data_IF_553055650612
#
_entry.id   IF_553055650612
#
_cell.length_a   1.000
_cell.length_b   1.000
_cell.length_c   1.000
_cell.angle_alpha   90.00
_cell.angle_beta   90.00
_cell.angle_gamma   90.00
#
_symmetry.space_group_name_H-M   'P 1'
#
loop_
_entity.id
_entity.type
_entity.pdbx_description
1 polymer ?
#
# COMPACT_ATOMS: atom_id res chain seq x y z
N UNK A 1 -15.60 18.50 -5.96
CA UNK A 1 -15.34 17.45 -5.10
C UNK A 1 -13.83 18.14 -4.36
N UNK A 2 -13.87 18.18 -2.79
CA UNK A 2 -12.78 18.78 -2.01
C UNK A 2 -11.56 17.34 -2.35
N UNK A 3 -10.45 17.38 -2.34
CA UNK A 3 -9.18 16.72 -2.20
C UNK A 3 -9.87 15.20 -1.22
N UNK A 4 -10.13 15.63 -0.23
CA UNK A 4 -10.68 14.44 0.91
C UNK A 4 -11.15 13.70 0.19
N UNK A 5 -12.42 14.25 -0.97
CA UNK A 5 -13.64 13.33 -1.85
C UNK A 5 -12.82 12.85 -2.38
N UNK A 6 -11.80 13.57 -3.43
CA UNK A 6 -11.05 12.96 -4.27
C UNK A 6 -11.03 11.30 -4.20
N UNK A 7 -9.76 11.50 -2.80
CA UNK A 7 -9.25 10.54 -2.36
C UNK A 7 -10.15 9.37 -2.01
N UNK A 8 -11.30 9.86 -1.30
CA UNK A 8 -12.05 8.47 -0.51
C UNK A 8 -13.12 8.09 -1.80
N UNK A 9 -12.89 9.06 -3.52
CA UNK A 9 -13.80 8.07 -4.07
C UNK A 9 -12.51 6.92 -5.03
N UNK A 10 -11.48 7.68 -5.06
CA UNK A 10 -10.51 6.64 -5.49
C UNK A 10 -10.30 5.69 -4.70
N UNK A 11 -10.22 5.63 -3.40
CA UNK A 11 -9.80 4.96 -2.26
C UNK A 11 -10.91 3.57 -2.27
N UNK A 12 -12.44 4.27 -2.76
CA UNK A 12 -13.54 3.03 -2.72
C UNK A 12 -14.00 2.41 -3.91
N UNK A 13 -12.51 3.10 -5.18
CA UNK A 13 -13.21 2.12 -6.49
C UNK A 13 -12.81 1.14 -6.74
N UNK A 14 -12.78 0.57 -8.28
CA UNK A 14 -12.60 -0.88 -8.18
C UNK A 14 -10.84 -1.05 -8.54
N UNK A 15 -10.48 -2.01 -8.05
CA UNK A 15 -8.79 -3.20 -7.62
C UNK A 15 -9.13 -4.03 -7.94
N UNK A 16 -7.84 -4.56 -9.15
CA UNK A 16 -7.31 -5.91 -9.74
C UNK A 16 -6.12 -6.42 -8.36
N UNK A 17 -6.11 -7.39 -8.22
CA UNK A 17 -5.25 -8.21 -7.34
C UNK A 17 -3.94 -8.27 -8.46
N UNK A 18 -2.99 -8.24 -7.47
CA UNK A 18 -1.74 -8.98 -7.90
C UNK A 18 -1.88 -10.79 -7.52
N UNK A 19 -2.19 -11.07 -8.16
CA UNK A 19 -3.05 -12.74 -7.40
C UNK A 19 -1.63 -13.53 -7.19
N UNK A 20 -0.78 -13.17 -8.19
CA UNK A 20 0.39 -14.50 -8.20
C UNK A 20 1.43 -14.05 -8.47
N UNK A 21 2.63 -14.25 -7.56
CA UNK A 21 3.98 -13.79 -7.45
C UNK A 21 4.53 -12.52 -8.61
N UNK A 22 4.19 -13.38 -9.53
CA UNK A 22 4.84 -12.91 -11.13
C UNK A 22 4.03 -11.86 -11.25
N UNK A 23 2.90 -12.02 -10.85
CA UNK A 23 1.97 -10.40 -11.42
C UNK A 23 2.58 -9.67 -10.37
N UNK A 24 2.79 -9.28 -8.93
CA UNK A 24 3.32 -8.59 -8.20
C UNK A 24 4.80 -8.58 -8.71
N UNK A 25 5.72 -8.89 -9.48
CA UNK A 25 6.90 -9.03 -9.83
C UNK A 25 6.61 -7.67 -11.22
N UNK A 26 5.49 -7.91 -11.57
CA UNK A 26 5.33 -7.37 -13.05
C UNK A 26 4.64 -5.62 -12.38
N UNK A 27 3.91 -5.60 -11.42
CA UNK A 27 3.50 -4.17 -10.79
C UNK A 27 4.62 -3.53 -10.46
N UNK A 28 5.61 -4.70 -9.87
CA UNK A 28 6.86 -3.38 -9.06
C UNK A 28 7.66 -3.25 -10.03
N UNK A 29 8.03 -4.04 -11.23
CA UNK A 29 8.58 -3.32 -12.71
C UNK A 29 7.99 -1.74 -13.06
N UNK A 30 7.08 -2.29 -13.17
CA UNK A 30 5.98 -0.66 -13.66
C UNK A 30 6.02 0.52 -12.56
N UNK A 31 6.03 0.15 -11.24
CA UNK A 31 6.22 1.39 -9.95
C UNK A 31 7.53 1.61 -10.32
N UNK A 32 8.91 0.68 -10.69
CA UNK A 32 9.68 1.64 -10.64
C UNK A 32 10.14 2.13 -11.55
N UNK A 33 9.37 1.75 -12.78
CA UNK A 33 9.55 2.75 -13.66
C UNK A 33 9.15 3.75 -13.99
N UNK A 34 8.11 3.87 -13.53
CA UNK A 34 7.41 5.02 -12.79
C UNK A 34 7.71 6.04 -11.12
N UNK A 35 8.77 5.66 -11.18
CA UNK A 35 9.09 5.93 -9.67
C UNK A 35 8.96 7.74 -9.39
N UNK A 36 9.35 8.51 -10.40
CA UNK A 36 9.37 9.92 -10.60
C UNK A 36 8.00 10.44 -10.70
N UNK A 37 7.24 9.40 -10.76
CA UNK A 37 5.38 10.00 -11.11
C UNK A 37 4.36 10.50 -9.94
N UNK A 38 5.16 10.93 -8.77
CA UNK A 38 4.74 12.03 -7.94
C UNK A 38 3.61 10.72 -6.70
N UNK A 39 4.54 9.96 -6.13
CA UNK A 39 3.94 8.85 -5.51
C UNK A 39 4.10 9.62 -3.76
N UNK A 40 2.75 9.43 -3.00
CA UNK A 40 2.53 9.74 -1.90
C UNK A 40 2.77 8.19 -1.00
N UNK A 41 3.76 7.80 -0.12
CA UNK A 41 3.43 6.42 0.30
C UNK A 41 2.81 6.01 2.10
N UNK A 42 1.94 6.18 1.99
CA UNK A 42 1.26 6.21 3.09
C UNK A 42 0.89 4.81 4.34
N UNK A 43 1.23 5.01 5.28
CA UNK A 43 1.38 3.78 5.94
C UNK A 43 0.13 4.14 7.26
N UNK A 44 -1.14 3.22 6.77
CA UNK A 44 -2.40 3.52 7.09
C UNK A 44 -2.17 3.48 8.97
N UNK A 45 -3.10 4.89 9.46
CA UNK A 45 -2.81 4.88 10.93
C UNK A 45 -1.90 5.81 11.27
N UNK A 46 -1.06 6.00 10.41
CA UNK A 46 0.15 7.11 10.54
C UNK A 46 -0.17 8.37 10.67
N UNK A 47 -0.43 9.74 10.78
CA UNK A 47 -0.18 10.77 10.07
C UNK A 47 -0.05 11.11 8.15
N UNK A 48 -1.15 11.31 7.45
CA UNK A 48 -0.88 11.38 6.21
C UNK A 48 0.23 12.00 5.58
N UNK A 49 1.19 11.79 4.85
CA UNK A 49 2.10 11.97 4.03
C UNK A 49 1.72 13.71 3.27
N UNK A 50 2.20 14.69 3.33
CA UNK A 50 2.12 15.58 2.80
C UNK A 50 2.79 16.31 1.55
N UNK A 51 4.06 15.39 1.10
CA UNK A 51 4.82 15.44 0.23
C UNK A 51 4.95 14.07 -0.35
N UNK A 52 5.26 14.09 -1.59
CA UNK A 52 6.08 12.57 -2.69
C UNK A 52 7.34 12.05 -2.05
N UNK A 53 7.59 10.85 -2.54
CA UNK A 53 8.93 10.42 -1.83
C UNK A 53 9.66 10.86 -3.52
N UNK A 54 10.98 11.16 -3.11
CA UNK A 54 11.95 10.92 -4.54
C UNK A 54 12.07 9.69 -5.03
N UNK A 55 12.84 9.26 -5.94
CA UNK A 55 12.28 8.13 -6.93
C UNK A 55 13.37 7.08 -6.10
N UNK A 56 14.29 7.69 -5.11
CA UNK A 56 15.32 6.82 -4.45
C UNK A 56 14.89 5.86 -2.99
N UNK A 57 14.11 6.79 -2.75
CA UNK A 57 13.40 6.68 -1.59
C UNK A 57 11.84 5.43 -1.87
N UNK A 58 11.32 6.02 -2.92
CA UNK A 58 10.14 5.15 -3.48
C UNK A 58 10.85 3.68 -3.89
N UNK A 59 12.24 3.73 -4.73
CA UNK A 59 12.53 2.36 -4.94
C UNK A 59 12.90 1.68 -3.51
N UNK A 60 13.67 2.16 -2.75
CA UNK A 60 13.82 1.44 -1.19
C UNK A 60 12.54 0.83 -0.95
N UNK A 61 11.57 2.11 -0.49
CA UNK A 61 10.46 1.41 0.13
C UNK A 61 10.19 0.19 -0.98
N UNK A 62 9.56 0.03 -2.00
CA UNK A 62 9.36 -1.21 -2.64
C UNK A 62 10.23 -2.16 -2.57
N UNK A 63 11.25 -2.29 -2.61
CA UNK A 63 12.54 -3.42 -2.02
C UNK A 63 12.29 -3.96 -0.71
N UNK A 64 11.48 -3.18 0.27
CA UNK A 64 12.07 -3.43 1.14
C UNK A 64 10.42 -4.00 1.57
N UNK A 65 9.15 -3.54 1.14
CA UNK A 65 7.86 -3.62 0.97
C UNK A 65 7.62 -5.56 0.51
N UNK A 66 8.49 -5.53 -0.56
CA UNK A 66 8.59 -7.06 -1.42
C UNK A 66 8.95 -7.74 -0.64
N UNK A 67 10.42 -7.76 0.03
CA UNK A 67 11.10 -8.64 1.28
C UNK A 67 9.89 -9.17 2.10
N UNK A 68 9.28 -7.61 2.88
CA UNK A 68 8.49 -8.23 3.99
C UNK A 68 7.45 -9.03 3.85
N UNK A 69 6.87 -8.81 2.28
CA UNK A 69 5.59 -9.33 1.78
C UNK A 69 6.09 -11.02 1.28
N UNK A 70 6.93 -11.24 0.56
CA UNK A 70 7.64 -12.85 0.25
C UNK A 70 8.57 -13.55 1.96
N UNK A 71 8.78 -12.41 3.10
CA UNK A 71 9.14 -13.35 3.97
C UNK A 71 8.06 -13.61 5.04
N UNK A 72 6.77 -12.98 4.98
CA UNK A 72 5.86 -12.75 6.22
C UNK A 72 4.63 -13.80 5.33
N UNK A 73 4.15 -13.25 4.21
CA UNK A 73 3.32 -14.10 3.85
C UNK A 73 3.59 -16.01 2.94
N UNK A 74 3.30 -16.48 3.64
CA UNK A 74 3.45 -17.87 3.68
C UNK A 74 2.47 -19.09 2.79
N UNK A 75 1.75 -17.95 1.91
CA UNK A 75 0.70 -18.40 0.93
C UNK A 75 1.76 -18.67 -0.21
N UNK A 76 1.27 -19.79 -1.48
CA UNK A 76 2.27 -19.98 -2.66
C UNK A 76 1.72 -18.71 -3.66
N UNK A 77 0.78 -17.94 -3.52
CA UNK A 77 0.52 -16.85 -3.74
C UNK A 77 0.59 -15.47 -3.24
N UNK A 78 0.41 -14.48 -3.84
CA UNK A 78 0.55 -12.94 -3.58
C UNK A 78 -0.76 -12.85 -2.67
N UNK A 79 -1.72 -12.44 -3.25
CA UNK A 79 -3.47 -11.99 -3.34
C UNK A 79 -3.46 -10.96 -2.37
N UNK A 80 -2.43 -9.74 -1.93
CA UNK A 80 -2.53 -8.85 -1.17
C UNK A 80 -2.21 -7.38 -1.51
N UNK A 81 -1.84 -7.65 -2.58
CA UNK A 81 -1.32 -6.41 -3.64
C UNK A 81 -2.35 -6.27 -4.29
N UNK A 82 -2.94 -4.64 -4.59
CA UNK A 82 -3.92 -4.48 -5.52
C UNK A 82 -3.57 -3.25 -5.92
N UNK A 83 -4.04 -3.16 -7.24
CA UNK A 83 -3.77 -1.95 -7.84
C UNK A 83 -5.42 -1.25 -9.05
N UNK A 84 -5.38 0.17 -8.83
CA UNK A 84 -6.28 0.49 -9.86
C UNK A 84 -6.70 -0.13 -11.10
N UNK A 85 -5.62 -0.10 -11.44
CA UNK A 85 -4.51 -0.71 -13.16
C UNK A 85 -3.39 -1.18 -12.47
N UNK A 86 -3.23 -2.63 -12.89
CA UNK A 86 -1.63 -3.12 -12.69
C UNK A 86 -0.41 -3.02 -14.00
N UNK A 87 -1.06 -2.22 -14.80
CA UNK A 87 -0.20 -1.83 -15.77
C UNK A 87 0.29 -0.57 -16.05
N UNK A 88 -0.55 0.47 -15.36
CA UNK A 88 -1.02 1.85 -15.24
C UNK A 88 -1.46 2.29 -14.10
N UNK A 89 -0.50 1.84 -12.75
CA UNK A 89 -1.20 2.34 -11.51
C UNK A 89 -1.20 3.73 -11.21
N UNK A 90 -2.37 4.23 -10.60
CA UNK A 90 -2.62 5.41 -9.87
C UNK A 90 -2.68 5.57 -8.68
N UNK A 91 -3.23 4.07 -8.12
CA UNK A 91 -3.21 3.65 -7.06
C UNK A 91 -3.40 2.65 -6.40
N UNK A 92 -2.05 2.29 -5.69
CA UNK A 92 -2.13 0.85 -4.98
C UNK A 92 -2.41 0.80 -3.49
N UNK A 93 -2.63 -0.56 -3.00
CA UNK A 93 -3.39 -0.82 -1.77
C UNK A 93 -2.23 -2.57 -1.44
N UNK A 94 -1.79 -2.09 -0.52
CA UNK A 94 -1.05 -3.56 -0.05
C UNK A 94 -1.40 -3.86 1.82
N UNK A 95 -1.78 -4.92 1.81
CA UNK A 95 -2.40 -5.67 3.23
C UNK A 95 -1.43 -6.40 3.64
N UNK A 96 -0.99 -6.07 5.39
CA UNK A 96 -0.31 -6.79 5.97
C UNK A 96 -0.59 -8.36 6.06
N UNK A 97 0.40 -8.82 5.64
CA UNK A 97 -0.23 -10.93 5.68
C UNK A 97 -0.31 -10.62 7.21
N UNK A 98 -0.17 -10.72 8.28
CA UNK A 98 0.08 -10.36 9.76
C UNK A 98 -1.68 -10.42 10.17
N UNK A 99 -2.45 -9.44 9.20
CA UNK A 99 -3.79 -8.78 9.44
C UNK A 99 -4.61 -9.26 8.53
N UNK A 100 -4.23 -10.67 7.89
CA UNK A 100 -5.32 -11.15 6.88
C UNK A 100 -6.51 -11.83 7.52
N UNK A 101 -6.25 -12.44 8.87
CA UNK A 101 -6.52 -13.68 9.65
C UNK A 101 -8.10 -12.94 10.82
N UNK A 102 -8.35 -11.76 10.74
CA UNK A 102 -9.64 -10.79 11.91
C UNK A 102 -10.77 -10.88 11.17
N UNK A 103 -10.60 -11.37 9.25
CA UNK A 103 -12.09 -10.96 8.57
C UNK A 103 -12.60 -12.39 7.73
N UNK A 104 -12.66 -13.47 8.58
CA UNK A 104 -13.38 -14.99 8.05
C UNK A 104 -14.98 -14.40 8.70
N UNK A 105 -15.57 -13.26 8.66
CA UNK A 105 -16.89 -12.51 8.70
C UNK A 105 -16.78 -11.80 8.02
N UNK A 106 -17.96 -11.69 6.67
CA UNK A 106 -18.66 -10.71 5.95
C UNK A 106 -19.05 -9.48 7.06
N UNK A 107 -18.19 -8.56 6.81
CA UNK A 107 -18.52 -7.38 7.69
C UNK A 107 -18.63 -6.81 6.95
N UNK A 108 -19.50 -5.31 7.36
CA UNK A 108 -19.52 -4.31 6.44
C UNK A 108 -18.51 -2.72 6.26
N UNK A 109 -17.77 -3.43 7.21
CA UNK A 109 -15.95 -2.64 7.46
C UNK A 109 -15.28 -4.06 6.47
N UNK A 110 -14.96 -3.65 5.42
CA UNK A 110 -13.46 -4.37 4.61
C UNK A 110 -12.48 -4.10 5.83
N UNK A 111 -11.49 -4.86 5.70
CA UNK A 111 -9.95 -4.28 6.47
C UNK A 111 -8.90 -3.36 5.87
N UNK A 112 -8.37 -2.20 6.80
CA UNK A 112 -8.13 -1.47 5.67
C UNK A 112 -6.83 -1.83 5.60
N UNK A 113 -6.25 -1.47 4.13
CA UNK A 113 -4.60 -1.74 4.24
C UNK A 113 -3.62 -1.23 4.88
N UNK A 114 -2.49 -1.85 4.77
CA UNK A 114 -1.63 -1.61 5.63
C UNK A 114 -0.86 -0.23 5.15
N UNK A 115 -0.67 -0.60 3.91
CA UNK A 115 0.34 0.58 3.85
C UNK A 115 -0.77 0.78 1.92
N UNK A 116 -0.51 1.99 1.04
CA UNK A 116 -1.32 2.75 0.34
C UNK A 116 0.17 3.78 -0.47
N UNK A 117 0.13 3.18 -2.14
CA UNK A 117 1.03 4.42 -2.55
C UNK A 117 -0.23 4.97 -3.36
N UNK A 118 -0.10 5.78 -3.61
CA UNK A 118 -1.07 6.68 -4.72
C UNK A 118 -0.30 7.95 -4.93
N UNK A 119 -0.68 8.44 -6.46
CA UNK A 119 -0.82 9.40 -7.18
C UNK A 119 -1.04 10.94 -6.67
N UNK A 120 -2.50 10.78 -6.04
CA UNK A 120 -3.34 12.07 -4.66
C UNK A 120 -3.01 11.75 -3.88
N UNK A 121 -2.84 13.13 -3.38
CA UNK A 121 -2.52 13.29 -1.56
C UNK A 121 -3.35 12.39 -0.64
N UNK A 122 -2.93 11.93 0.16
CA UNK A 122 -3.38 11.12 0.66
C UNK A 122 -4.36 11.67 2.33
N UNK A 123 -5.59 11.03 2.46
CA UNK A 123 -6.29 11.76 3.71
C UNK A 123 -6.17 10.94 4.55
N UNK A 124 -6.38 11.29 5.98
CA UNK A 124 -6.34 10.71 7.19
C UNK A 124 -8.13 9.55 7.16
N UNK A 125 -7.33 8.07 7.21
CA UNK A 125 -8.65 6.99 7.00
C UNK A 125 -8.54 6.73 8.00
N UNK A 126 -9.76 6.65 8.75
CA UNK A 126 -10.07 6.44 10.14
C UNK A 126 -9.66 4.84 10.66
N UNK A 127 -8.38 4.61 10.76
CA UNK A 127 -7.98 3.40 11.27
C UNK A 127 -8.19 2.74 12.50
N UNK A 128 -9.32 1.58 12.69
CA UNK A 128 -9.77 1.06 13.88
C UNK A 128 -8.77 0.26 14.29
N UNK A 129 -7.65 -0.35 13.52
CA UNK A 129 -6.54 -0.96 14.02
C UNK A 129 -5.23 0.42 13.90
N UNK A 130 -4.43 0.41 14.84
CA UNK A 130 -3.02 0.88 14.80
C UNK A 130 -2.26 -0.10 14.56
N UNK A 131 -1.36 -0.05 13.32
CA UNK A 131 -0.30 -0.84 13.13
C UNK A 131 0.32 -1.13 13.91
N UNK A 132 1.15 -2.16 14.25
CA UNK A 132 1.26 -2.98 15.11
C UNK A 132 3.03 -2.45 15.48
N UNK A 133 3.52 -2.42 16.49
CA UNK A 133 5.14 -1.84 17.44
C UNK A 133 6.12 -2.02 15.90
N UNK A 134 6.18 -3.18 15.46
CA UNK A 134 7.21 -3.75 15.05
C UNK A 134 7.01 -3.36 13.75
N UNK A 135 5.48 -2.77 12.84
CA UNK A 135 5.29 -2.01 11.42
C UNK A 135 5.65 -0.60 11.86
N UNK A 136 5.44 -0.01 13.19
CA UNK A 136 5.64 1.21 12.88
C UNK A 136 7.06 1.44 13.27
N UNK A 137 7.64 0.25 13.84
CA UNK A 137 9.43 0.61 14.04
C UNK A 137 10.40 0.14 12.45
N UNK A 138 9.94 -1.08 11.75
CA UNK A 138 10.24 -1.06 10.25
C UNK A 138 9.90 0.44 9.57
N UNK A 139 8.65 1.04 9.44
CA UNK A 139 8.10 1.91 8.79
C UNK A 139 9.20 3.39 9.35
N UNK A 140 9.52 3.92 10.76
CA UNK A 140 10.33 5.00 10.79
C UNK A 140 11.94 4.44 10.05
N UNK A 141 12.56 3.04 10.58
CA UNK A 141 13.71 2.73 10.05
C UNK A 141 14.10 3.22 8.24
N UNK A 142 12.49 2.69 7.64
CA UNK A 142 13.01 3.39 6.31
C UNK A 142 13.14 4.60 6.15
N UNK A 143 12.97 5.45 6.79
CA UNK A 143 12.97 7.26 6.39
C UNK A 143 13.55 8.12 7.24
N UNK A 144 14.23 7.22 8.59
CA UNK A 144 15.11 7.57 9.44
C UNK A 144 16.27 7.88 9.23
N UNK A 145 17.12 9.33 8.48
CA UNK A 145 18.50 9.10 7.97
C UNK A 145 19.57 8.89 9.32
#
# INVERSE_FOLDING_TARGET
MTEQQHYLVAFRGSFTSALRWHHLDDLWGVLREDAEGGWYVYAVGETPPSTVLDSAAFNRFISEIDTLLREEHKENYCGIVYADDLRQPSFVKIYDPNNLGVSCGYSDNPPLPGWVLSKIPPVDLPATQQLPNNRKRWWRRLFSS
#
